data_IF_154218986726
#
_entry.id   IF_154218986726
#
_cell.length_a   1.000
_cell.length_b   1.000
_cell.length_c   1.000
_cell.angle_alpha   90.00
_cell.angle_beta   90.00
_cell.angle_gamma   90.00
#
_symmetry.space_group_name_H-M   'P 1'
#
loop_
_entity.id
_entity.type
_entity.pdbx_description
1 polymer ?
#
# COMPACT_ATOMS: atom_id res chain seq x y z
N UNK A 1 -23.94 5.29 -16.95
CA UNK A 1 -24.06 4.71 -15.71
C UNK A 1 -22.54 4.76 -14.73
N UNK A 2 -21.75 6.08 -14.30
CA UNK A 2 -20.59 6.43 -13.57
C UNK A 2 -20.09 5.35 -12.86
N UNK A 3 -19.23 4.36 -12.26
CA UNK A 3 -18.69 3.87 -11.02
C UNK A 3 -17.73 4.67 -10.52
N UNK A 4 -17.49 6.00 -10.91
CA UNK A 4 -16.19 6.75 -10.32
C UNK A 4 -16.63 7.98 -9.34
N UNK A 5 -18.25 7.94 -9.14
CA UNK A 5 -18.64 9.24 -8.73
C UNK A 5 -19.32 8.75 -7.03
N UNK A 6 -18.62 8.10 -6.27
CA UNK A 6 -19.18 7.71 -5.11
C UNK A 6 -17.59 6.77 -4.76
N UNK A 7 -16.98 7.40 -3.57
CA UNK A 7 -16.23 7.03 -2.30
C UNK A 7 -15.25 7.98 -1.99
N UNK A 8 -15.38 8.89 -1.26
CA UNK A 8 -14.29 9.84 -0.38
C UNK A 8 -13.00 8.85 0.65
N UNK A 9 -13.22 8.24 -0.19
CA UNK A 9 -11.54 7.40 0.57
C UNK A 9 -10.54 7.26 -0.08
N UNK A 10 -9.60 7.57 -0.19
CA UNK A 10 -8.26 7.82 -1.09
C UNK A 10 -7.97 6.23 -1.38
N UNK A 11 -8.41 6.14 -3.02
CA UNK A 11 -8.27 4.78 -3.31
C UNK A 11 -7.02 4.00 -3.48
N UNK A 12 -6.93 3.35 -2.71
CA UNK A 12 -6.76 1.40 -2.63
C UNK A 12 -7.04 0.87 -3.98
N UNK A 13 -5.89 0.53 -4.95
CA UNK A 13 -6.01 -0.32 -6.10
C UNK A 13 -5.40 -1.41 -5.75
N UNK A 14 -6.47 -2.57 -6.27
CA UNK A 14 -6.22 -3.98 -5.95
C UNK A 14 -5.22 -4.31 -7.37
N UNK A 15 -3.99 -4.67 -7.41
CA UNK A 15 -3.24 -4.68 -8.66
C UNK A 15 -3.02 -5.58 -9.14
N UNK A 16 -3.28 -7.01 -8.62
CA UNK A 16 -3.31 -8.61 -9.15
C UNK A 16 -4.90 -8.73 -9.82
N UNK A 17 -6.11 -7.51 -9.65
CA UNK A 17 -7.19 -7.70 -10.52
C UNK A 17 -7.18 -6.90 -11.72
N UNK A 18 -5.94 -6.43 -11.76
CA UNK A 18 -5.60 -5.52 -13.17
C UNK A 18 -4.93 -6.46 -13.91
N UNK A 19 -5.39 -5.77 -15.45
CA UNK A 19 -4.14 -6.18 -16.63
C UNK A 19 -3.13 -5.04 -16.50
N UNK A 20 -1.96 -5.67 -17.18
CA UNK A 20 -0.85 -4.37 -17.22
C UNK A 20 -1.31 -3.05 -17.48
N UNK A 21 -1.81 -3.25 -18.66
CA UNK A 21 -2.58 -1.66 -19.99
C UNK A 21 -3.30 -0.94 -18.80
N UNK A 22 -4.11 -1.67 -17.93
CA UNK A 22 -5.26 -0.98 -17.47
C UNK A 22 -4.62 -0.82 -15.70
N UNK A 23 -3.80 -0.79 -15.32
CA UNK A 23 -2.83 -0.74 -14.40
C UNK A 23 -1.96 0.40 -14.24
N UNK A 24 -1.26 0.90 -15.57
CA UNK A 24 -0.33 1.75 -16.39
C UNK A 24 -1.23 2.78 -16.35
N UNK A 25 -2.37 2.79 -17.30
CA UNK A 25 -3.61 3.81 -17.28
C UNK A 25 -3.62 4.38 -15.98
N UNK A 26 -4.09 3.46 -14.88
CA UNK A 26 -4.32 3.89 -14.09
C UNK A 26 -3.44 4.85 -12.93
N UNK A 27 -2.33 4.26 -12.91
CA UNK A 27 -0.48 5.14 -12.39
C UNK A 27 0.22 6.23 -13.40
N UNK A 28 -0.53 6.44 -14.29
CA UNK A 28 -0.30 7.60 -15.39
C UNK A 28 -1.29 8.60 -14.46
N UNK A 29 -2.62 8.36 -14.60
CA UNK A 29 -3.61 9.79 -14.42
C UNK A 29 -3.67 10.10 -13.17
N UNK A 30 -3.11 8.91 -12.03
CA UNK A 30 -2.50 9.29 -10.62
C UNK A 30 -1.30 10.07 -10.56
N UNK A 31 -0.16 10.15 -11.36
CA UNK A 31 0.71 11.14 -11.44
C UNK A 31 0.58 11.99 -12.15
N UNK A 32 0.37 12.54 -13.03
CA UNK A 32 -0.44 13.37 -14.00
C UNK A 32 -1.39 14.38 -12.85
N UNK A 33 -2.24 13.90 -12.24
CA UNK A 33 -3.38 14.70 -11.05
C UNK A 33 -2.62 14.67 -9.46
N UNK A 34 -1.16 14.52 -9.55
CA UNK A 34 -0.67 14.19 -8.21
C UNK A 34 -1.65 13.94 -6.98
N UNK A 35 -2.56 12.38 -7.14
CA UNK A 35 -2.77 11.52 -6.87
C UNK A 35 -2.86 11.16 -6.02
N UNK A 36 -3.26 10.96 -4.57
CA UNK A 36 -2.72 9.90 -3.29
C UNK A 36 -3.23 8.74 -3.60
N UNK A 37 -2.87 7.55 -4.29
CA UNK A 37 -2.87 5.98 -4.10
C UNK A 37 -2.19 5.18 -3.15
N UNK A 38 -2.72 4.17 -2.93
CA UNK A 38 -2.47 2.88 -2.04
C UNK A 38 -2.81 1.69 -3.22
N UNK A 39 -0.96 1.23 -3.47
CA UNK A 39 -1.09 -0.38 -4.12
C UNK A 39 -1.36 -1.29 -3.47
N UNK A 40 -1.89 -2.42 -3.82
CA UNK A 40 -2.04 -3.21 -2.72
C UNK A 40 -2.14 -4.78 -3.74
N UNK A 41 -1.25 -5.94 -3.43
CA UNK A 41 -0.95 -6.73 -3.82
C UNK A 41 -0.34 -6.71 -5.49
N UNK A 42 0.88 -5.61 -5.06
CA UNK A 42 1.67 -5.35 -6.34
C UNK A 42 2.79 -6.03 -6.10
N UNK A 43 2.37 -7.56 -6.50
CA UNK A 43 3.57 -8.26 -6.48
C UNK A 43 4.63 -7.92 -7.67
N UNK A 44 6.11 -8.67 -6.75
CA UNK A 44 7.35 -7.94 -7.31
C UNK A 44 7.68 -8.21 -9.12
N UNK A 45 6.83 -9.46 -9.78
CA UNK A 45 6.52 -9.96 -11.17
C UNK A 45 5.66 -8.46 -11.61
N UNK A 46 4.80 -8.12 -11.55
CA UNK A 46 3.80 -6.88 -12.03
C UNK A 46 4.58 -5.89 -11.72
N UNK A 47 5.04 -5.37 -10.67
CA UNK A 47 6.16 -4.19 -10.41
C UNK A 47 7.22 -4.08 -11.53
N UNK A 48 7.62 -5.03 -11.73
CA UNK A 48 8.96 -5.64 -12.75
C UNK A 48 8.77 -5.28 -13.73
N UNK A 49 7.12 -5.23 -14.49
CA UNK A 49 6.61 -5.00 -16.16
C UNK A 49 6.33 -3.30 -15.94
N UNK A 50 6.07 -3.19 -15.04
CA UNK A 50 6.02 -1.53 -15.18
C UNK A 50 7.36 -0.88 -15.71
N UNK A 51 6.87 0.19 -16.63
CA UNK A 51 7.33 1.22 -16.98
C UNK A 51 8.39 2.05 -16.03
N UNK A 52 9.62 2.45 -16.12
CA UNK A 52 10.97 3.18 -15.38
C UNK A 52 10.29 3.99 -14.87
N UNK A 53 9.55 5.12 -15.77
CA UNK A 53 9.01 6.34 -15.45
C UNK A 53 7.99 6.36 -14.89
N UNK A 54 7.26 5.30 -14.57
CA UNK A 54 6.30 5.44 -13.70
C UNK A 54 6.83 4.77 -12.21
N UNK A 55 7.67 3.32 -12.27
CA UNK A 55 8.37 2.89 -10.98
C UNK A 55 9.21 4.25 -10.17
N UNK A 56 9.38 4.98 -10.74
CA UNK A 56 10.26 5.97 -9.74
C UNK A 56 9.42 7.06 -9.48
N UNK A 57 7.83 6.79 -9.16
CA UNK A 57 6.75 7.21 -8.63
C UNK A 57 6.43 6.72 -7.58
N UNK A 58 6.32 5.50 -7.22
CA UNK A 58 6.10 4.18 -6.72
C UNK A 58 7.11 4.10 -5.50
N UNK A 59 6.46 4.39 -4.49
CA UNK A 59 6.98 3.92 -2.87
C UNK A 59 6.65 2.56 -2.58
N UNK A 60 7.63 1.86 -3.32
CA UNK A 60 7.12 0.43 -3.77
C UNK A 60 8.23 -0.39 -2.36
N UNK A 61 7.11 -1.48 -1.83
CA UNK A 61 7.54 -2.64 -0.73
C UNK A 61 7.36 -3.74 -1.15
N UNK A 62 8.10 -4.83 -1.19
CA UNK A 62 8.35 -6.14 -1.55
C UNK A 62 7.53 -6.89 -0.79
N UNK A 63 7.75 -6.81 0.69
CA UNK A 63 7.45 -7.71 1.31
C UNK A 63 5.75 -7.44 1.82
N UNK A 64 5.57 -6.65 1.72
CA UNK A 64 3.91 -6.64 2.01
C UNK A 64 3.09 -6.65 0.09
N UNK A 65 4.18 -6.72 -0.77
CA UNK A 65 3.25 -6.39 -1.92
C UNK A 65 2.60 -5.19 -2.20
N UNK A 66 2.79 -3.86 -1.78
CA UNK A 66 2.37 -2.50 -1.79
C UNK A 66 3.20 -1.17 -1.78
N UNK A 67 2.37 -0.48 -2.57
CA UNK A 67 2.92 0.87 -3.38
C UNK A 67 2.44 2.26 -2.69
N UNK A 68 2.74 3.21 -3.13
CA UNK A 68 2.55 4.77 -2.10
C UNK A 68 2.90 5.37 -4.22
N UNK A 69 1.54 5.96 -4.34
CA UNK A 69 1.64 7.19 -5.31
C UNK A 69 1.36 8.45 -4.93
N UNK A 70 1.84 9.03 -4.95
CA UNK A 70 1.38 10.83 -5.21
C UNK A 70 1.86 10.87 -3.23
N UNK A 71 1.42 12.25 -2.90
CA UNK A 71 1.42 12.63 -1.72
C UNK A 71 0.96 11.71 -0.69
N UNK A 72 1.71 11.75 0.58
CA UNK A 72 0.67 11.25 1.82
C UNK A 72 0.43 11.99 2.74
N UNK A 73 -0.54 11.47 3.42
CA UNK A 73 -1.68 12.09 4.36
C UNK A 73 -0.60 12.57 5.38
N UNK A 74 -1.03 13.45 6.24
CA UNK A 74 0.65 13.77 7.79
C UNK A 74 -0.61 12.70 8.44
N UNK A 75 0.62 12.24 9.25
CA UNK A 75 0.18 11.40 10.21
C UNK A 75 -0.24 12.71 11.54
N UNK A 76 -1.56 12.07 11.87
CA UNK A 76 -2.29 12.57 12.66
C UNK A 76 -1.34 12.25 14.59
N UNK A 77 -1.51 13.36 15.12
CA UNK A 77 -1.09 13.38 16.99
C UNK A 77 -2.39 12.92 17.78
N UNK A 78 -2.15 11.56 17.82
CA UNK A 78 -3.34 10.43 18.35
C UNK A 78 -2.73 9.43 18.59
N UNK A 79 -3.22 8.38 19.77
CA UNK A 79 -2.59 7.39 20.08
C UNK A 79 -2.59 6.29 18.87
N UNK A 80 -1.19 5.87 19.02
CA UNK A 80 -0.34 5.05 17.84
C UNK A 80 -1.05 3.69 17.66
N UNK A 81 -1.42 3.26 16.66
CA UNK A 81 -2.08 1.47 16.87
C UNK A 81 -0.76 0.70 16.37
N UNK A 82 -1.29 -0.33 17.49
CA UNK A 82 0.03 -1.45 17.87
C UNK A 82 -0.15 -2.46 17.15
N UNK A 83 0.65 -2.94 15.87
CA UNK A 83 0.41 -4.14 14.69
C UNK A 83 1.72 -4.96 15.93
N UNK A 84 0.93 -6.50 16.09
CA UNK A 84 1.65 -7.57 17.07
C UNK A 84 1.34 -8.72 15.94
N UNK A 85 3.11 -8.83 15.80
CA UNK A 85 3.07 -10.68 14.81
C UNK A 85 3.67 -11.66 15.91
N UNK A 86 2.94 -12.88 15.47
CA UNK A 86 3.26 -14.15 16.71
C UNK A 86 4.68 -15.10 16.05
N UNK A 87 4.84 -14.66 15.32
CA UNK A 87 5.97 -15.08 14.24
C UNK A 87 5.93 -14.61 12.68
N UNK A 88 7.50 -15.03 11.94
CA UNK A 88 7.78 -14.60 10.63
C UNK A 88 6.85 -14.40 9.55
N UNK A 89 6.15 -15.23 9.57
CA UNK A 89 5.15 -15.52 8.77
C UNK A 89 3.95 -14.21 8.18
N UNK A 90 3.65 -13.49 9.86
CA UNK A 90 2.53 -12.70 9.72
C UNK A 90 3.71 -11.43 9.13
N UNK A 91 4.43 -11.17 9.07
CA UNK A 91 5.19 -10.20 8.36
C UNK A 91 5.06 -9.38 7.23
N UNK A 92 4.22 -10.27 5.96
CA UNK A 92 3.89 -9.50 5.29
C UNK A 92 2.72 -8.47 5.23
N UNK A 93 1.74 -9.29 6.15
CA UNK A 93 0.30 -9.00 6.40
C UNK A 93 0.43 -7.88 7.82
N UNK A 94 1.65 -7.97 8.51
CA UNK A 94 1.62 -6.78 9.58
C UNK A 94 2.26 -5.61 8.52
N UNK A 95 3.11 -6.17 7.50
CA UNK A 95 3.90 -4.39 7.00
C UNK A 95 2.49 -3.89 6.34
N UNK A 96 1.64 -4.76 5.60
CA UNK A 96 0.66 -4.51 5.10
C UNK A 96 -0.50 -3.58 5.17
N UNK A 97 -0.59 -3.69 6.61
CA UNK A 97 -1.11 -3.03 7.62
C UNK A 97 -0.72 -1.70 7.94
N UNK A 98 0.38 -1.54 8.36
CA UNK A 98 1.05 -0.21 8.58
C UNK A 98 1.34 0.21 7.46
N UNK A 99 1.59 -0.20 6.44
CA UNK A 99 1.19 0.20 5.17
C UNK A 99 0.29 1.30 4.58
N UNK A 100 -1.05 0.52 5.03
CA UNK A 100 -2.38 1.10 4.83
C UNK A 100 -2.65 2.02 6.31
N UNK A 101 -2.24 2.34 7.25
CA UNK A 101 -2.65 3.08 8.39
C UNK A 101 -1.51 4.02 7.92
N UNK A 102 -0.40 4.12 7.28
CA UNK A 102 0.43 4.94 6.68
C UNK A 102 -0.11 6.00 5.93
N UNK A 103 -0.69 5.52 4.94
CA UNK A 103 -1.37 6.37 3.84
C UNK A 103 -2.76 6.87 4.35
N UNK A 104 -3.46 6.21 5.33
CA UNK A 104 -4.42 6.67 5.76
C UNK A 104 -3.95 8.12 7.07
N UNK A 105 -2.68 8.22 6.89
CA UNK A 105 -1.95 9.00 7.95
C UNK A 105 -2.22 8.76 9.31
N UNK A 106 -2.86 7.49 9.84
CA UNK A 106 -2.88 6.79 11.47
C UNK A 106 -1.13 6.56 11.17
N UNK A 107 -0.72 6.92 12.41
CA UNK A 107 0.42 6.31 13.40
C UNK A 107 0.36 4.79 14.21
N UNK A 108 1.48 4.06 13.42
CA UNK A 108 1.53 2.73 14.28
C UNK A 108 2.75 1.87 14.36
N UNK A 109 2.94 1.32 15.15
CA UNK A 109 4.27 0.63 16.10
C UNK A 109 3.94 -0.66 15.76
N UNK A 110 5.05 -1.13 15.26
CA UNK A 110 4.93 -3.02 15.16
C UNK A 110 5.67 -3.41 16.11
N UNK A 111 5.34 -4.49 16.64
CA UNK A 111 6.00 -5.53 17.34
C UNK A 111 6.26 -7.07 16.72
N UNK A 112 7.14 -6.99 16.52
CA UNK A 112 7.13 -8.28 15.66
C UNK A 112 8.01 -9.48 16.24
N UNK A 113 7.54 -10.84 15.80
CA UNK A 113 8.38 -12.10 16.33
C UNK A 113 8.06 -11.68 18.22
N UNK A 114 6.86 -11.92 18.80
CA UNK A 114 6.47 -12.12 20.43
C UNK A 114 5.96 -13.59 20.77
N UNK A 115 6.03 -14.21 19.84
CA UNK A 115 5.58 -15.64 19.85
C UNK A 115 6.55 -15.96 20.99
N UNK A 116 5.78 -16.58 22.06
CA UNK A 116 6.39 -17.66 23.42
C UNK A 116 6.81 -19.21 22.35
N UNK A 117 7.73 -19.31 21.67
CA UNK A 117 7.95 -20.97 21.36
C UNK A 117 7.83 -21.40 22.51
N UNK A 118 7.29 -21.94 22.95
CA UNK A 118 7.31 -23.29 24.40
C UNK A 118 6.29 -22.56 25.50
N UNK A 119 4.66 -23.11 25.29
CA UNK A 119 4.12 -24.06 26.32
C UNK A 119 3.94 -25.53 26.09
#
# INVERSE_FOLDING_TARGET
>A
MNRGDRIGIDEAVLCDSKSDKDLIYILEGAIERNYSLLLTRLFEASFDRLPVDIKKNIDYDAVSATGFVGPLKEIKESPSVAIVTAGTSDNCVAREASRTLRHAGEPSTSFDDLGVAGL
#
